data_IF_643913792489
#
_entry.id   IF_643913792489
#
_cell.length_a   1.000
_cell.length_b   1.000
_cell.length_c   1.000
_cell.angle_alpha   90.00
_cell.angle_beta   90.00
_cell.angle_gamma   90.00
#
_symmetry.space_group_name_H-M   'P 1'
#
loop_
_entity.id
_entity.type
_entity.pdbx_description
1 polymer ?
#
# COMPACT_ATOMS: atom_id res chain seq x y z
N UNK A 1 23.04 -13.65 0.31
CA UNK A 1 22.39 -13.09 -0.77
C UNK A 1 21.14 -11.59 0.25
N UNK A 2 21.83 -11.04 -0.46
CA UNK A 2 21.44 -9.69 0.44
C UNK A 2 19.94 -9.32 0.74
N UNK A 3 19.45 -9.42 1.37
CA UNK A 3 17.97 -9.06 1.66
C UNK A 3 17.55 -7.64 0.63
N UNK A 4 16.73 -8.16 -0.09
CA UNK A 4 16.18 -7.06 -1.45
C UNK A 4 15.14 -6.08 -0.67
N UNK A 5 16.23 -4.86 -0.36
CA UNK A 5 15.54 -3.65 0.20
C UNK A 5 14.10 -3.01 -0.28
N UNK A 6 13.01 -3.59 0.49
CA UNK A 6 11.96 -3.43 0.27
C UNK A 6 11.63 -1.71 -0.04
N UNK A 7 11.31 -1.53 -1.27
CA UNK A 7 10.63 -0.17 -1.28
C UNK A 7 9.69 0.83 -0.84
N UNK A 8 9.11 1.57 -0.25
CA UNK A 8 8.20 2.16 0.67
C UNK A 8 6.96 1.45 0.06
N UNK A 9 6.59 1.33 -1.51
CA UNK A 9 5.07 1.57 -1.94
C UNK A 9 5.18 -0.29 -1.72
N UNK A 10 5.98 -1.20 -1.65
CA UNK A 10 5.97 -2.74 -1.33
C UNK A 10 5.34 -2.64 0.00
N UNK A 11 6.33 -1.72 0.87
CA UNK A 11 5.83 -2.69 2.27
C UNK A 11 4.35 -1.40 2.84
N UNK A 12 4.14 -0.33 2.18
CA UNK A 12 2.80 0.12 2.50
C UNK A 12 1.76 -0.36 1.96
N UNK A 13 2.39 -1.55 0.81
CA UNK A 13 0.93 -2.24 0.36
C UNK A 13 0.50 -3.56 1.02
N UNK A 14 1.77 -4.02 1.73
CA UNK A 14 2.07 -4.87 2.78
C UNK A 14 1.64 -4.87 4.01
N UNK A 15 1.40 -3.11 4.11
CA UNK A 15 1.02 -2.91 5.62
C UNK A 15 -0.59 -2.67 5.56
N UNK A 16 -1.30 -2.49 4.31
CA UNK A 16 -2.44 -1.93 4.23
C UNK A 16 -3.61 -3.27 4.28
N UNK A 17 -2.67 -4.44 3.34
CA UNK A 17 -3.17 -5.82 3.15
C UNK A 17 -3.40 -6.60 4.40
N UNK A 18 -2.50 -6.34 5.37
CA UNK A 18 -2.36 -7.34 6.87
C UNK A 18 -3.14 -6.60 7.58
N UNK A 19 -3.17 -4.99 7.85
CA UNK A 19 -4.04 -4.76 8.59
C UNK A 19 -5.36 -4.85 7.89
N UNK A 20 -5.72 -4.59 6.44
CA UNK A 20 -7.42 -5.07 6.24
C UNK A 20 -8.29 -6.49 6.88
N UNK A 21 -6.99 -7.53 6.75
CA UNK A 21 -7.20 -9.11 7.17
C UNK A 21 -6.83 -9.25 8.62
N UNK A 22 -6.87 -8.48 9.25
CA UNK A 22 -6.39 -8.44 11.47
C UNK A 22 -7.75 -7.72 11.77
N UNK A 23 -7.18 -7.79 13.21
CA UNK A 23 -8.46 -6.66 13.97
C UNK A 23 -7.94 -4.99 13.78
N UNK A 24 -7.22 -4.81 12.86
CA UNK A 24 -6.61 -3.42 12.42
C UNK A 24 -7.74 -3.16 11.21
N UNK A 25 -8.07 -3.84 10.64
CA UNK A 25 -9.22 -3.12 9.65
C UNK A 25 -9.98 -2.01 10.12
N UNK A 26 -10.47 -1.61 11.54
CA UNK A 26 -11.11 -0.40 11.69
C UNK A 26 -10.33 0.78 11.87
N UNK A 27 -8.86 0.41 11.55
CA UNK A 27 -7.86 1.34 11.75
C UNK A 27 -7.13 1.78 10.50
N UNK A 28 -6.67 0.75 9.38
CA UNK A 28 -6.54 0.93 8.22
C UNK A 28 -6.70 0.17 7.50
N UNK A 29 -7.69 0.51 6.03
CA UNK A 29 -8.39 -0.31 5.36
C UNK A 29 -8.17 0.27 3.80
N UNK A 30 -8.38 -0.39 3.02
CA UNK A 30 -9.07 -0.41 1.48
C UNK A 30 -10.13 0.61 1.28
N UNK A 31 -9.41 1.03 0.74
CA UNK A 31 -10.75 1.59 -0.17
C UNK A 31 -12.34 1.00 -0.77
N UNK A 32 -13.37 0.73 -0.93
CA UNK A 32 -13.75 -0.20 -1.49
C UNK A 32 -13.95 -0.08 -2.88
N UNK A 33 -12.98 0.53 -3.68
CA UNK A 33 -12.54 0.64 -5.01
C UNK A 33 -10.90 -0.11 -5.68
N UNK A 34 -10.40 -0.04 -3.84
CA UNK A 34 -9.19 -0.67 -3.91
C UNK A 34 -7.96 0.12 -4.75
N UNK A 35 -7.97 1.13 -5.32
CA UNK A 35 -7.16 2.23 -5.73
C UNK A 35 -6.72 2.98 -4.81
N UNK A 36 -6.95 3.24 -3.67
CA UNK A 36 -6.78 4.03 -2.53
C UNK A 36 -6.84 3.43 -1.27
N UNK A 37 -6.16 3.90 0.14
CA UNK A 37 -6.73 3.53 1.18
C UNK A 37 -6.82 4.08 2.62
N UNK A 38 -7.53 4.33 3.26
CA UNK A 38 -8.44 4.82 4.39
C UNK A 38 -7.89 4.64 5.56
N UNK A 39 -7.39 5.75 6.39
CA UNK A 39 -7.12 5.86 7.22
C UNK A 39 -7.90 6.51 8.53
N UNK A 40 -8.86 5.55 9.28
CA UNK A 40 -10.06 5.76 10.23
C UNK A 40 -9.64 5.66 11.63
N UNK A 41 -8.55 5.41 12.52
CA UNK A 41 -7.83 5.33 13.57
C UNK A 41 -5.76 5.88 13.00
N UNK A 42 -5.79 7.42 13.58
CA UNK A 42 -4.04 7.18 13.59
C UNK A 42 -4.01 6.88 14.64
N UNK A 43 -4.14 7.04 15.69
CA UNK A 43 -3.40 6.96 16.85
C UNK A 43 -2.77 4.74 16.92
N UNK A 44 -3.97 4.19 16.29
CA UNK A 44 -3.79 2.87 16.38
C UNK A 44 -2.80 2.57 15.04
N UNK A 45 -2.73 3.11 14.06
CA UNK A 45 -1.97 2.94 12.79
C UNK A 45 -0.66 2.90 13.62
N UNK A 46 -0.72 4.51 14.34
CA UNK A 46 0.84 4.51 14.21
C UNK A 46 1.77 3.85 15.83
N UNK A 47 0.86 3.47 16.74
CA UNK A 47 1.49 2.46 17.93
C UNK A 47 1.36 1.22 16.97
N UNK A 48 0.63 0.18 16.72
CA UNK A 48 0.24 -0.81 16.51
C UNK A 48 0.60 -1.46 15.03
N UNK A 49 0.29 -0.53 14.02
CA UNK A 49 0.72 -0.62 12.74
C UNK A 49 1.80 -0.82 12.19
N UNK A 50 2.17 0.51 12.26
CA UNK A 50 3.83 1.15 11.51
C UNK A 50 5.07 0.18 12.22
N UNK A 51 4.92 0.31 13.32
CA UNK A 51 6.38 -0.21 13.90
C UNK A 51 6.48 -1.76 13.33
N UNK A 52 5.33 -2.60 13.06
CA UNK A 52 6.08 -3.69 12.43
C UNK A 52 6.23 -3.87 10.67
N UNK A 53 6.13 -2.48 10.28
CA UNK A 53 6.60 -2.88 8.61
C UNK A 53 7.70 -1.65 8.70
N UNK A 54 7.98 -0.06 9.10
CA UNK A 54 8.75 0.60 9.32
C UNK A 54 9.43 1.15 10.30
N UNK A 55 10.87 1.32 10.54
CA UNK A 55 11.47 1.51 11.45
C UNK A 55 11.53 2.93 12.18
N UNK A 56 10.24 3.55 12.43
CA UNK A 56 9.69 4.50 13.15
C UNK A 56 8.63 3.80 13.37
N UNK A 57 7.85 5.35 14.38
CA UNK A 57 6.84 5.19 15.24
C UNK A 57 5.88 6.90 14.73
N UNK A 58 6.44 7.02 13.63
CA UNK A 58 6.07 8.78 13.27
C UNK A 58 5.09 9.42 12.02
N UNK A 59 4.12 9.77 12.70
CA UNK A 59 2.66 10.02 11.54
C UNK A 59 3.54 10.69 10.75
N UNK A 60 4.55 11.87 11.08
CA UNK A 60 4.74 12.90 10.20
C UNK A 60 5.98 12.17 9.08
N UNK A 61 6.46 10.73 9.82
CA UNK A 61 7.65 10.20 8.53
C UNK A 61 6.88 9.27 7.69
N UNK A 62 5.49 8.80 7.93
CA UNK A 62 5.23 8.38 7.40
C UNK A 62 4.28 9.09 6.38
N UNK A 63 3.69 10.24 6.71
CA UNK A 63 3.05 11.22 5.52
C UNK A 63 4.13 11.54 4.57
N UNK A 64 5.34 11.70 5.08
CA UNK A 64 6.43 11.94 3.95
C UNK A 64 6.37 11.59 3.01
N UNK A 65 6.67 10.15 3.29
CA UNK A 65 6.77 9.47 2.70
C UNK A 65 6.00 9.19 1.72
N UNK A 66 4.80 8.72 1.82
CA UNK A 66 3.29 8.83 1.17
C UNK A 66 3.20 9.98 0.21
N UNK A 67 4.01 11.76 0.67
CA UNK A 67 3.96 12.81 -0.30
C UNK A 67 5.05 12.35 -0.97
N UNK A 68 5.82 11.97 -0.72
CA UNK A 68 7.55 11.55 -1.59
C UNK A 68 7.15 11.01 -3.04
N UNK A 69 6.28 9.68 -2.57
CA UNK A 69 5.96 8.76 -3.65
C UNK A 69 4.62 9.18 -4.28
N UNK A 70 4.07 10.10 -4.52
CA UNK A 70 3.20 10.84 -4.97
C UNK A 70 1.80 10.58 -4.57
N UNK A 71 1.38 9.90 -3.36
CA UNK A 71 0.18 9.72 -2.62
C UNK A 71 -0.40 11.33 -2.32
N UNK A 72 -1.42 11.37 -2.68
CA UNK A 72 -2.27 12.20 -2.59
C UNK A 72 -3.62 12.29 -1.27
N UNK A 73 -3.93 13.24 -0.70
CA UNK A 73 -5.22 12.79 0.36
C UNK A 73 -5.93 13.56 -0.15
N UNK A 74 -7.05 13.13 -0.72
CA UNK A 74 -8.60 13.31 -1.57
C UNK A 74 -9.47 13.84 -0.33
N UNK A 75 -9.39 15.21 -0.15
CA UNK A 75 -10.59 16.20 0.57
C UNK A 75 -11.73 15.89 0.26
N UNK A 76 -11.54 15.39 -1.27
CA UNK A 76 -12.95 15.92 -1.87
C UNK A 76 -14.08 14.48 -2.02
N UNK A 77 -14.48 13.93 -1.49
CA UNK A 77 -15.38 12.78 -1.26
C UNK A 77 -16.16 12.73 -0.66
N UNK A 78 -17.05 11.99 -0.63
CA UNK A 78 -18.29 11.83 0.43
C UNK A 78 -18.17 11.48 2.12
N UNK A 79 -16.98 10.80 1.75
CA UNK A 79 -16.51 10.30 3.17
C UNK A 79 -15.48 11.44 3.92
N UNK A 80 -16.04 11.61 4.39
CA UNK A 80 -15.24 12.79 5.50
C UNK A 80 -14.20 12.27 6.70
N UNK A 81 -13.54 11.08 6.61
CA UNK A 81 -12.41 10.29 6.70
C UNK A 81 -10.91 10.74 5.71
N UNK A 82 -11.16 11.23 4.99
CA UNK A 82 -10.04 11.41 4.09
C UNK A 82 -9.51 10.19 3.58
N UNK A 83 -9.69 10.26 2.10
CA UNK A 83 -8.77 9.09 1.07
C UNK A 83 -7.44 9.41 0.92
N UNK A 84 -6.38 8.28 1.08
CA UNK A 84 -4.98 8.63 0.40
C UNK A 84 -5.08 7.60 -1.00
N UNK A 85 -5.59 8.95 -1.95
CA UNK A 85 -5.21 8.20 -3.64
C UNK A 85 -3.61 7.72 -3.82
N UNK A 86 -3.97 6.51 -4.09
CA UNK A 86 -2.58 6.28 -4.93
C UNK A 86 -2.38 5.91 -6.06
N UNK A 87 -1.70 6.63 -7.09
CA UNK A 87 -1.34 6.53 -8.38
C UNK A 87 -0.55 5.46 -8.65
N UNK A 88 -0.37 4.47 -7.80
CA UNK A 88 0.52 3.14 -8.26
C UNK A 88 -0.10 1.77 -7.52
N UNK A 89 -1.24 1.77 -6.63
CA UNK A 89 -2.22 0.99 -6.14
C UNK A 89 -2.98 1.01 -7.25
N UNK A 90 -3.04 -0.59 -8.15
CA UNK A 90 -3.78 -1.04 -9.10
C UNK A 90 -5.18 -1.83 -7.99
N UNK A 91 -6.65 -1.75 -8.85
CA UNK A 91 -7.45 -1.86 -8.03
C UNK A 91 -7.84 -3.15 -7.51
N UNK A 92 -8.13 -3.42 -6.19
CA UNK A 92 -7.81 -4.57 -5.47
C UNK A 92 -8.68 -6.12 -6.49
N UNK A 93 -10.26 -5.46 -6.71
CA UNK A 93 -10.45 -6.52 -7.75
C UNK A 93 -9.91 -6.54 -9.01
N UNK A 94 -9.21 -6.02 -9.82
CA UNK A 94 -8.15 -6.09 -10.88
C UNK A 94 -7.22 -7.20 -10.24
N UNK A 95 -6.99 -7.81 -9.14
CA UNK A 95 -6.13 -8.56 -8.66
C UNK A 95 -6.81 -9.96 -7.95
N UNK A 96 -8.31 -9.91 -8.19
CA UNK A 96 -8.72 -11.22 -7.48
C UNK A 96 -9.53 -11.92 -8.81
N UNK A 97 -8.84 -11.16 -10.32
CA UNK A 97 -9.21 -12.66 -11.03
C UNK A 97 -8.25 -13.57 -10.78
N UNK A 98 -9.04 -14.83 -11.08
CA UNK A 98 -8.41 -15.84 -10.96
C UNK A 98 -7.12 -15.92 -12.05
N UNK A 99 -6.42 -15.46 -11.66
CA UNK A 99 -4.85 -15.65 -12.75
C UNK A 99 -4.62 -17.66 -12.31
N UNK A 100 -5.41 -18.24 -12.50
CA UNK A 100 -5.10 -19.87 -13.11
C UNK A 100 -4.26 -19.78 -14.36
N UNK A 101 -3.03 -19.07 -14.37
CA UNK A 101 -1.86 -19.61 -15.24
C UNK A 101 -0.92 -19.71 -14.37
N UNK A 102 -0.50 -20.55 -13.68
CA UNK A 102 0.59 -21.47 -13.20
C UNK A 102 1.75 -20.90 -14.19
N UNK A 103 2.62 -20.58 -13.48
CA UNK A 103 4.11 -20.88 -14.48
C UNK A 103 4.14 -20.10 -15.78
N UNK A 104 4.33 -18.52 -15.84
CA UNK A 104 5.08 -18.11 -16.76
C UNK A 104 5.53 -16.95 -17.02
N UNK A 105 5.26 -16.20 -16.10
CA UNK A 105 5.30 -14.39 -15.85
C UNK A 105 6.64 -14.07 -14.84
N UNK A 106 7.62 -15.04 -14.33
CA UNK A 106 8.79 -14.13 -13.90
C UNK A 106 9.96 -14.38 -14.49
N UNK A 107 9.90 -14.61 -15.64
CA UNK A 107 11.16 -13.88 -17.23
C UNK A 107 10.62 -12.98 -17.40
N UNK A 108 9.20 -12.46 -17.67
CA UNK A 108 8.58 -11.25 -18.58
C UNK A 108 9.39 -9.98 -17.34
N UNK A 109 9.17 -10.21 -16.13
CA UNK A 109 9.34 -8.85 -15.74
C UNK A 109 10.92 -8.84 -15.80
N UNK A 110 11.94 -9.31 -16.17
CA UNK A 110 13.67 -9.10 -16.22
C UNK A 110 13.81 -8.98 -17.17
N UNK A 111 12.84 -9.34 -18.34
CA UNK A 111 13.13 -9.00 -20.01
C UNK A 111 13.05 -7.32 -20.34
N UNK A 112 11.53 -6.65 -19.68
CA UNK A 112 11.05 -5.29 -19.73
C UNK A 112 12.02 -4.64 -18.91
N UNK A 113 13.15 -4.46 -18.06
CA UNK A 113 13.86 -3.81 -17.45
C UNK A 113 15.17 -3.74 -18.10
N UNK A 114 15.65 -4.82 -19.30
CA UNK A 114 16.50 -4.33 -19.89
C UNK A 114 16.23 -3.81 -21.22
N UNK A 115 15.38 -3.27 -21.49
CA UNK A 115 15.01 -2.42 -22.57
C UNK A 115 15.16 -1.03 -22.35
N UNK A 116 15.78 -0.49 -21.04
CA UNK A 116 15.80 0.93 -20.90
C UNK A 116 17.24 1.37 -20.19
N UNK A 117 18.14 0.57 -20.63
CA UNK A 117 19.33 1.11 -20.60
C UNK A 117 19.94 1.17 -22.03
#
# INVERSE_FOLDING_TARGET
MEPVKQTFPFKLYHTIEWASDSEFSSALSWSPSGNAFVVHDREVVVEHIIPNFFDHKKWRSFTRQLNLWGFKRELRGPTPRGEILSPILQPREARRAPTDTKDRDQEAFQQEAALFV
#
